data_IF_098823670005
#
_entry.id   IF_098823670005
#
_cell.length_a   1.000
_cell.length_b   1.000
_cell.length_c   1.000
_cell.angle_alpha   90.00
_cell.angle_beta   90.00
_cell.angle_gamma   90.00
#
_symmetry.space_group_name_H-M   'P 1'
#
loop_
_entity.id
_entity.type
_entity.pdbx_description
1 polymer ?
#
# COMPACT_ATOMS: atom_id res chain seq x y z
N UNK A 1 -12.45 -28.51 -3.04
CA UNK A 1 -12.94 -29.63 -1.58
C UNK A 1 -13.95 -29.95 -1.32
N UNK A 2 -14.83 -31.51 -0.75
CA UNK A 2 -15.04 -32.11 -0.87
C UNK A 2 -16.99 -31.47 -1.37
N UNK A 3 -17.08 -31.55 -2.77
CA UNK A 3 -18.76 -30.81 -3.20
C UNK A 3 -19.87 -31.80 -2.44
N UNK A 4 -19.58 -32.65 -1.76
CA UNK A 4 -20.37 -33.68 -1.02
C UNK A 4 -20.42 -33.71 0.49
N UNK A 5 -21.28 -32.81 1.27
CA UNK A 5 -21.75 -32.81 2.38
C UNK A 5 -21.58 -33.87 3.98
N UNK A 6 -21.09 -35.33 3.25
CA UNK A 6 -21.20 -36.29 4.06
C UNK A 6 -19.52 -36.35 4.41
N UNK A 7 -18.71 -36.48 2.87
CA UNK A 7 -17.03 -36.36 3.31
C UNK A 7 -17.00 -35.39 4.18
N UNK A 8 -17.45 -33.89 4.28
CA UNK A 8 -17.01 -32.67 5.17
C UNK A 8 -17.67 -33.05 6.55
N UNK A 9 -18.51 -34.04 6.67
CA UNK A 9 -19.00 -34.26 8.08
C UNK A 9 -17.87 -35.07 8.34
N UNK A 10 -17.45 -36.33 7.53
CA UNK A 10 -16.80 -37.08 8.05
C UNK A 10 -15.08 -36.67 8.70
N UNK A 11 -14.71 -35.82 8.11
CA UNK A 11 -13.55 -35.01 7.80
C UNK A 11 -13.68 -34.01 9.13
N UNK A 12 -14.75 -33.17 9.67
CA UNK A 12 -14.93 -32.53 10.67
C UNK A 12 -15.09 -33.49 11.83
N UNK A 13 -15.57 -35.03 12.04
CA UNK A 13 -15.66 -35.87 13.59
C UNK A 13 -14.14 -35.53 13.15
N UNK A 14 -13.45 -36.40 12.89
CA UNK A 14 -11.83 -36.62 12.97
C UNK A 14 -11.09 -35.76 13.79
N UNK A 15 -11.31 -34.05 12.85
CA UNK A 15 -10.35 -33.57 13.41
C UNK A 15 -10.94 -32.74 14.73
N UNK A 16 -12.59 -33.47 15.23
CA UNK A 16 -13.05 -33.02 16.54
C UNK A 16 -12.15 -34.15 17.43
N UNK A 17 -11.88 -35.41 16.84
CA UNK A 17 -11.27 -36.93 17.50
C UNK A 17 -9.96 -36.51 18.08
N UNK A 18 -9.27 -35.57 17.05
CA UNK A 18 -8.02 -35.39 17.56
C UNK A 18 -7.63 -34.03 18.14
N UNK A 19 -8.80 -32.54 18.54
CA UNK A 19 -9.15 -31.85 19.13
C UNK A 19 -7.89 -30.50 18.81
N UNK A 20 -8.02 -30.51 17.41
CA UNK A 20 -7.24 -29.79 16.15
C UNK A 20 -8.06 -28.23 16.34
N UNK A 21 -6.99 -27.40 16.41
CA UNK A 21 -7.74 -25.40 16.88
C UNK A 21 -8.36 -25.38 15.53
N UNK A 22 -8.26 -25.57 14.59
CA UNK A 22 -8.68 -25.31 13.14
C UNK A 22 -9.85 -26.43 12.53
N UNK A 23 -10.68 -25.81 11.93
CA UNK A 23 -11.83 -26.70 11.65
C UNK A 23 -12.34 -26.96 10.20
N UNK A 24 -10.90 -26.52 8.92
CA UNK A 24 -11.52 -26.38 7.75
C UNK A 24 -10.07 -26.32 7.13
N UNK A 25 -9.64 -27.27 6.06
CA UNK A 25 -8.55 -26.96 5.17
C UNK A 25 -8.66 -25.43 4.34
N UNK A 26 -7.50 -24.63 3.79
CA UNK A 26 -7.33 -23.45 2.89
C UNK A 26 -7.14 -24.46 1.68
N UNK A 27 -8.09 -23.76 0.54
CA UNK A 27 -7.88 -24.87 -0.93
C UNK A 27 -6.87 -23.43 -1.47
N UNK A 28 -6.07 -23.75 -2.26
CA UNK A 28 -5.23 -23.10 -3.40
C UNK A 28 -5.86 -22.31 -4.58
N UNK A 29 -5.54 -21.51 -4.55
CA UNK A 29 -6.39 -20.29 -5.47
C UNK A 29 -5.16 -19.69 -6.68
N UNK A 30 -5.57 -20.07 -7.71
CA UNK A 30 -4.42 -20.27 -9.17
C UNK A 30 -4.41 -18.36 -9.02
N UNK A 31 -4.99 -17.56 -8.84
CA UNK A 31 -5.00 -15.99 -9.16
C UNK A 31 -4.51 -15.57 -7.95
N UNK A 32 -4.18 -15.96 -6.48
CA UNK A 32 -3.63 -15.47 -5.50
C UNK A 32 -2.20 -16.29 -5.53
N UNK A 33 -0.95 -15.90 -5.40
CA UNK A 33 0.05 -15.80 -5.40
C UNK A 33 0.09 -16.54 -4.22
N UNK A 34 -0.47 -16.05 -2.93
CA UNK A 34 0.14 -16.35 -1.29
C UNK A 34 -0.99 -17.59 -1.03
N UNK A 35 -1.77 -18.51 -2.00
CA UNK A 35 -2.82 -19.22 -1.67
C UNK A 35 -2.03 -20.93 -1.22
N UNK A 36 -0.77 -20.93 -2.02
CA UNK A 36 -0.47 -22.15 -1.75
C UNK A 36 0.39 -22.71 -0.54
N UNK A 37 1.15 -21.42 0.14
CA UNK A 37 1.82 -21.49 1.07
C UNK A 37 0.25 -21.79 2.01
N UNK A 38 -0.57 -20.70 2.06
CA UNK A 38 -1.80 -20.70 3.22
C UNK A 38 -2.55 -22.54 3.27
N UNK A 39 -2.80 -23.06 1.89
CA UNK A 39 -3.05 -24.12 1.76
C UNK A 39 -1.71 -25.12 2.72
N UNK A 40 -1.00 -25.09 2.37
CA UNK A 40 -0.02 -26.08 2.70
C UNK A 40 0.50 -26.04 4.05
N UNK A 41 0.38 -24.80 4.69
CA UNK A 41 0.73 -24.56 6.07
C UNK A 41 -0.74 -24.86 6.42
N UNK A 42 -1.59 -25.09 6.02
CA UNK A 42 -3.01 -25.28 6.62
C UNK A 42 -3.17 -26.63 6.83
N UNK A 43 -2.78 -27.54 5.71
CA UNK A 43 -2.79 -28.97 5.25
C UNK A 43 -1.78 -29.51 6.55
N UNK A 44 -0.92 -29.01 6.80
CA UNK A 44 0.28 -30.34 7.69
C UNK A 44 -0.34 -29.95 8.89
N UNK A 45 -0.78 -28.92 9.27
CA UNK A 45 -1.41 -29.15 10.40
C UNK A 45 -2.60 -30.61 10.92
N UNK A 46 -3.30 -30.84 9.35
CA UNK A 46 -4.07 -31.78 9.18
C UNK A 46 -3.73 -33.18 8.91
N UNK A 47 -1.80 -33.09 8.85
CA UNK A 47 -1.37 -34.45 8.04
C UNK A 47 -2.25 -35.54 9.12
N UNK A 48 -2.45 -35.90 10.03
CA UNK A 48 -2.89 -36.77 11.02
C UNK A 48 -4.30 -37.18 10.50
N UNK A 49 -5.05 -36.21 10.19
CA UNK A 49 -6.53 -36.59 9.41
C UNK A 49 -6.47 -37.51 8.69
N UNK A 50 -5.78 -37.22 7.56
CA UNK A 50 -5.92 -37.89 6.60
C UNK A 50 -5.72 -39.31 6.33
N UNK A 51 -4.71 -40.01 7.27
CA UNK A 51 -4.37 -41.56 6.98
C UNK A 51 -6.06 -42.00 7.54
N UNK A 52 -6.21 -41.60 9.26
CA UNK A 52 -7.63 -41.77 9.83
C UNK A 52 -8.98 -41.35 8.50
N UNK A 53 -8.45 -40.38 7.53
CA UNK A 53 -9.74 -40.70 6.41
C UNK A 53 -10.25 -41.41 5.16
N UNK A 54 -8.73 -42.08 5.09
CA UNK A 54 -8.42 -43.04 4.81
C UNK A 54 -8.75 -44.59 5.28
N UNK A 55 -8.83 -44.74 6.43
CA UNK A 55 -9.57 -45.81 7.17
C UNK A 55 -11.42 -45.87 7.17
N UNK A 56 -11.91 -44.63 6.69
CA UNK A 56 -13.69 -44.35 6.83
C UNK A 56 -14.14 -44.44 5.36
N UNK A 57 -12.87 -44.17 4.33
CA UNK A 57 -13.66 -44.16 3.30
C UNK A 57 -13.32 -45.12 2.19
N UNK A 58 -13.64 -46.03 1.51
CA UNK A 58 -12.92 -46.49 1.07
C UNK A 58 -12.92 -46.61 -0.66
N UNK A 59 -13.43 -44.95 -0.73
CA UNK A 59 -12.92 -44.61 -2.14
C UNK A 59 -11.79 -43.52 -2.31
N UNK A 60 -11.26 -43.32 -0.99
CA UNK A 60 -10.10 -42.05 -0.98
C UNK A 60 -8.87 -42.65 -1.11
N UNK A 61 -8.53 -42.87 -2.50
CA UNK A 61 -6.87 -43.01 -3.22
C UNK A 61 -6.21 -42.31 -3.26
N UNK A 62 -6.25 -40.94 -2.99
CA UNK A 62 -5.14 -39.79 -3.05
C UNK A 62 -4.45 -40.16 -1.40
N UNK A 63 -4.12 -40.43 -0.25
CA UNK A 63 -4.18 -39.82 0.78
C UNK A 63 -2.45 -39.77 0.52
N UNK A 64 -1.99 -38.58 1.02
CA UNK A 64 -0.74 -38.06 0.90
C UNK A 64 0.33 -38.94 1.82
N UNK A 65 1.68 -39.25 1.28
CA UNK A 65 2.52 -40.33 1.82
C UNK A 65 3.58 -40.09 2.80
N UNK A 66 4.18 -40.11 3.43
CA UNK A 66 4.99 -39.36 4.49
C UNK A 66 6.06 -39.09 3.91
N UNK A 67 6.62 -39.26 2.68
CA UNK A 67 7.57 -38.38 1.74
C UNK A 67 6.84 -37.20 1.25
N UNK A 68 5.51 -37.36 1.10
CA UNK A 68 5.07 -35.91 0.36
C UNK A 68 4.76 -35.06 1.29
N UNK A 69 4.15 -35.58 2.53
CA UNK A 69 4.39 -34.55 4.25
C UNK A 69 5.43 -34.17 4.38
N UNK A 70 6.75 -35.05 4.18
CA UNK A 70 7.99 -34.19 4.14
C UNK A 70 8.51 -33.03 3.04
N UNK A 71 8.25 -33.73 1.95
CA UNK A 71 8.21 -32.52 0.34
C UNK A 71 7.44 -31.28 1.02
N UNK A 72 6.52 -31.40 1.31
CA UNK A 72 5.45 -30.34 1.84
C UNK A 72 5.69 -29.46 2.71
N UNK A 73 6.18 -29.91 3.91
CA UNK A 73 6.89 -29.20 5.09
C UNK A 73 8.05 -28.06 4.23
N UNK A 74 8.88 -29.04 3.76
CA UNK A 74 9.94 -28.35 2.84
C UNK A 74 9.85 -27.36 1.78
N UNK A 75 8.83 -27.06 0.83
CA UNK A 75 8.37 -26.23 0.14
C UNK A 75 7.38 -24.94 0.93
N UNK A 76 6.72 -25.54 2.28
CA UNK A 76 6.08 -24.51 3.15
C UNK A 76 7.14 -23.46 3.34
N UNK A 77 8.41 -24.10 3.87
CA UNK A 77 9.42 -23.61 4.57
C UNK A 77 10.00 -22.61 3.82
N UNK A 78 9.97 -22.60 2.52
CA UNK A 78 10.52 -21.47 1.26
C UNK A 78 9.76 -20.53 1.36
N UNK A 79 8.57 -21.34 0.65
CA UNK A 79 7.10 -20.09 0.68
C UNK A 79 6.69 -19.33 1.83
N UNK A 80 6.97 -19.83 3.28
CA UNK A 80 6.63 -19.08 3.97
C UNK A 80 7.40 -16.97 4.13
N UNK A 81 8.87 -17.20 4.08
CA UNK A 81 9.15 -15.90 3.25
C UNK A 81 8.90 -15.32 2.26
N UNK A 82 8.13 -15.55 1.48
CA UNK A 82 7.31 -15.03 0.76
C UNK A 82 6.37 -14.81 0.73
N UNK A 83 5.38 -15.33 1.28
CA UNK A 83 3.62 -15.17 2.24
C UNK A 83 4.17 -13.98 2.91
N UNK A 84 5.43 -14.13 3.49
CA UNK A 84 6.00 -12.72 4.83
C UNK A 84 6.14 -11.42 4.10
N UNK A 85 6.84 -11.25 3.21
CA UNK A 85 7.37 -10.22 3.01
C UNK A 85 6.59 -10.02 1.88
N UNK A 86 5.59 -10.75 0.93
CA UNK A 86 4.53 -10.18 0.63
C UNK A 86 3.17 -9.78 1.32
N UNK A 87 3.36 -9.97 2.41
CA UNK A 87 2.49 -9.50 3.36
C UNK A 87 2.75 -8.25 4.06
N UNK A 88 3.79 -8.00 4.29
CA UNK A 88 4.40 -6.83 4.78
C UNK A 88 4.16 -6.06 3.29
N UNK A 89 4.89 -5.79 2.26
CA UNK A 89 4.66 -5.03 1.05
C UNK A 89 3.58 -4.94 0.30
N UNK A 90 1.97 -5.82 1.08
CA UNK A 90 0.78 -5.71 0.78
C UNK A 90 0.03 -4.70 1.57
N UNK A 91 0.68 -3.97 2.16
CA UNK A 91 -0.17 -3.41 3.71
C UNK A 91 -0.62 -2.09 2.94
N UNK A 92 -1.96 -1.53 3.41
CA UNK A 92 -2.35 -1.11 2.93
C UNK A 92 -2.97 0.30 4.21
N UNK A 93 -2.64 0.09 5.45
CA UNK A 93 -2.45 1.06 6.51
C UNK A 93 -1.56 1.84 6.43
N UNK A 94 -0.32 1.76 5.97
CA UNK A 94 1.12 2.02 5.92
C UNK A 94 1.86 2.32 4.55
N UNK A 95 2.93 3.27 4.71
CA UNK A 95 3.98 3.20 3.56
C UNK A 95 4.34 2.31 3.65
N UNK A 96 4.05 1.66 2.41
CA UNK A 96 5.15 0.03 1.83
C UNK A 96 6.67 0.16 0.91
N UNK A 97 6.44 1.28 0.46
CA UNK A 97 7.39 1.68 -0.78
C UNK A 97 9.14 1.47 -0.34
N UNK A 98 9.15 2.05 1.01
CA UNK A 98 10.23 2.40 1.50
C UNK A 98 10.85 0.91 2.47
N UNK A 99 9.75 -0.27 2.27
CA UNK A 99 9.64 -1.50 3.06
C UNK A 99 9.91 -2.49 2.18
N UNK A 100 10.07 -2.73 0.75
CA UNK A 100 10.42 -3.27 0.06
C UNK A 100 11.78 -3.96 -0.33
N UNK A 101 12.62 -2.64 -0.32
CA UNK A 101 13.73 -3.25 -0.93
C UNK A 101 14.90 -4.19 0.18
N UNK A 102 14.52 -4.13 1.61
CA UNK A 102 14.97 -4.78 2.73
C UNK A 102 14.18 -6.45 2.24
N UNK A 103 12.72 -6.28 1.90
CA UNK A 103 11.88 -7.76 1.78
C UNK A 103 12.55 -8.51 0.89
N UNK A 104 12.91 -7.85 -0.36
CA UNK A 104 13.49 -8.41 -1.59
C UNK A 104 14.68 -9.06 -1.26
N UNK A 105 15.37 -8.11 -0.53
CA UNK A 105 16.88 -8.62 -0.21
C UNK A 105 16.76 -9.68 0.54
N UNK A 106 15.85 -10.26 1.66
CA UNK A 106 15.52 -11.19 2.50
C UNK A 106 14.86 -12.44 1.10
N UNK A 107 14.18 -12.11 0.54
CA UNK A 107 14.00 -13.09 -0.71
C UNK A 107 15.19 -13.59 -1.30
N UNK A 108 16.18 -12.94 -1.82
CA UNK A 108 17.20 -13.45 -2.73
C UNK A 108 18.19 -13.93 -1.87
N UNK A 109 18.69 -13.61 -0.54
CA UNK A 109 19.33 -14.79 -0.02
C UNK A 109 19.00 -15.66 0.67
N UNK A 110 17.20 -15.92 1.03
CA UNK A 110 17.21 -17.24 0.59
C UNK A 110 17.22 -18.16 -0.56
N UNK A 111 16.39 -17.46 -1.83
CA UNK A 111 16.95 -18.30 -3.26
C UNK A 111 18.27 -18.69 -3.15
N UNK A 112 19.37 -17.84 -3.06
CA UNK A 112 20.68 -18.20 -3.07
C UNK A 112 21.08 -18.95 -2.23
N UNK A 113 20.80 -18.88 -0.79
CA UNK A 113 20.76 -20.30 -0.06
C UNK A 113 20.51 -21.66 -0.42
N UNK A 114 19.43 -21.38 -0.69
CA UNK A 114 18.57 -22.57 -1.45
C UNK A 114 19.09 -23.44 -2.46
N UNK A 115 19.58 -22.57 -3.14
CA UNK A 115 20.08 -23.00 -4.56
C UNK A 115 21.22 -23.81 -4.51
N UNK A 116 21.88 -23.45 -3.21
CA UNK A 116 23.10 -24.41 -2.98
C UNK A 116 23.08 -25.62 -2.35
N UNK A 117 21.69 -25.85 -1.24
CA UNK A 117 21.08 -26.83 -0.95
C UNK A 117 21.35 -28.11 -0.92
N UNK A 118 22.22 -28.86 -0.52
CA UNK A 118 21.94 -30.90 -0.81
C UNK A 118 20.76 -31.46 -1.64
N UNK A 119 19.19 -30.61 -0.75
CA UNK A 119 18.02 -31.16 -1.22
C UNK A 119 18.20 -30.89 -2.24
N UNK A 120 17.80 -31.74 -3.25
CA UNK A 120 17.98 -31.89 -4.86
C UNK A 120 16.43 -31.32 -5.30
N UNK A 121 15.28 -31.90 -4.53
CA UNK A 121 13.95 -31.38 -4.94
C UNK A 121 13.92 -29.84 -4.40
N UNK A 122 14.44 -29.45 -3.59
CA UNK A 122 14.82 -27.90 -3.28
C UNK A 122 15.19 -27.31 -4.07
N UNK A 123 16.41 -28.01 -4.07
CA UNK A 123 17.25 -26.92 -5.50
C UNK A 123 16.54 -27.39 -6.43
N UNK A 124 16.27 -27.95 -6.95
CA UNK A 124 15.85 -27.76 -8.76
C UNK A 124 14.29 -26.44 -8.40
N UNK A 125 13.28 -26.54 -7.30
CA UNK A 125 12.31 -25.66 -7.42
C UNK A 125 12.86 -24.33 -7.22
N UNK A 126 13.71 -24.23 -6.36
CA UNK A 126 14.59 -22.89 -6.19
C UNK A 126 15.42 -22.14 -7.10
N UNK A 127 15.99 -23.13 -8.15
CA UNK A 127 16.57 -22.81 -9.20
C UNK A 127 15.28 -22.37 -10.31
N UNK A 128 14.08 -22.23 -10.44
CA UNK A 128 13.48 -22.01 -11.07
C UNK A 128 12.48 -20.67 -10.53
N UNK A 129 12.82 -20.93 -9.47
CA UNK A 129 12.09 -19.37 -8.85
C UNK A 129 13.46 -18.49 -8.59
N UNK A 130 14.43 -18.97 -8.36
CA UNK A 130 15.64 -17.69 -8.64
C UNK A 130 15.58 -17.08 -10.14
N UNK A 131 15.78 -18.09 -11.10
CA UNK A 131 15.59 -17.62 -12.50
C UNK A 131 14.26 -16.48 -13.04
N UNK A 132 13.51 -17.12 -12.05
CA UNK A 132 12.67 -15.93 -12.32
C UNK A 132 12.68 -14.54 -11.58
N UNK A 133 12.77 -14.61 -10.50
CA UNK A 133 13.41 -13.48 -9.36
C UNK A 133 14.82 -12.64 -10.56
N UNK A 134 15.64 -13.47 -10.94
CA UNK A 134 17.36 -12.74 -11.44
C UNK A 134 16.40 -11.84 -12.89
N UNK A 135 15.42 -12.28 -13.18
CA UNK A 135 14.60 -11.69 -14.39
C UNK A 135 14.04 -10.68 -14.18
N UNK A 136 13.09 -10.10 -13.60
CA UNK A 136 12.62 -8.99 -12.76
C UNK A 136 13.05 -8.10 -12.13
N UNK A 137 13.84 -8.71 -11.25
CA UNK A 137 14.83 -7.33 -10.31
C UNK A 137 15.29 -6.36 -11.22
N UNK A 138 16.07 -6.67 -12.29
CA UNK A 138 16.51 -5.59 -13.18
C UNK A 138 16.20 -4.19 -13.23
N UNK A 139 14.84 -4.81 -13.54
CA UNK A 139 13.61 -3.75 -14.34
C UNK A 139 12.79 -2.77 -13.16
N UNK A 140 12.97 -3.09 -12.20
CA UNK A 140 12.30 -2.90 -11.39
C UNK A 140 12.51 -2.00 -9.34
N UNK A 141 13.75 -1.63 -9.65
CA UNK A 141 14.73 -1.42 -8.63
C UNK A 141 14.77 0.35 -8.01
N UNK A 142 14.55 1.08 -9.12
CA UNK A 142 15.01 2.57 -8.78
C UNK A 142 14.30 3.31 -7.84
N UNK A 143 12.78 3.82 -7.62
CA UNK A 143 11.76 4.22 -6.93
C UNK A 143 11.66 3.54 -5.33
N UNK A 144 11.74 2.07 -5.60
CA UNK A 144 11.83 1.38 -4.18
C UNK A 144 13.21 1.75 -3.63
N UNK A 145 14.43 2.04 -4.20
CA UNK A 145 15.43 2.19 -3.70
C UNK A 145 15.58 3.51 -3.15
N UNK A 146 15.08 4.73 -3.73
CA UNK A 146 15.15 5.71 -3.57
C UNK A 146 14.12 6.09 -2.38
N UNK A 147 12.77 4.94 -2.24
CA UNK A 147 12.36 5.19 -1.11
C UNK A 147 12.84 5.01 0.06
N UNK A 148 13.51 3.91 -0.08
CA UNK A 148 14.25 3.17 1.10
C UNK A 148 15.24 3.95 1.45
N UNK A 149 15.96 5.01 0.69
CA UNK A 149 16.33 6.26 1.08
C UNK A 149 15.86 7.22 2.20
N UNK A 150 14.69 7.49 1.32
CA UNK A 150 13.73 8.38 2.44
C UNK A 150 13.19 8.22 3.29
N UNK A 151 13.54 6.97 4.19
CA UNK A 151 12.97 6.03 5.63
C UNK A 151 14.47 6.53 6.16
N UNK A 152 14.33 7.53 7.48
CA UNK A 152 15.43 7.76 8.31
C UNK A 152 15.84 7.36 9.02
N UNK A 153 15.75 5.66 8.90
CA UNK A 153 16.48 4.65 9.47
C UNK A 153 17.26 4.01 8.62
N UNK A 154 16.92 4.35 7.37
CA UNK A 154 17.33 3.78 6.07
C UNK A 154 18.84 3.89 5.43
N UNK A 155 18.36 5.52 5.10
CA UNK A 155 18.76 6.37 4.02
C UNK A 155 19.70 5.52 3.59
N UNK A 156 21.44 6.45 2.88
CA UNK A 156 22.03 5.38 1.68
C UNK A 156 22.53 3.79 2.52
N UNK A 157 22.42 4.07 3.66
CA UNK A 157 22.76 2.70 4.83
C UNK A 157 22.05 1.51 3.53
N UNK A 158 20.83 1.78 3.77
CA UNK A 158 20.07 0.68 3.04
C UNK A 158 20.69 0.29 1.71
N UNK A 159 20.75 1.00 1.01
CA UNK A 159 21.64 0.39 -0.55
C UNK A 159 23.17 -0.47 0.12
N UNK A 160 23.90 0.21 0.54
CA UNK A 160 25.17 -0.31 1.20
C UNK A 160 24.70 -2.46 1.94
N UNK A 161 23.66 -2.31 2.91
CA UNK A 161 23.23 -3.10 2.67
C UNK A 161 22.74 -4.44 2.35
N UNK A 162 21.90 -3.80 1.23
CA UNK A 162 20.83 -5.13 0.53
C UNK A 162 21.43 -4.68 -0.84
N UNK A 163 21.88 -3.82 -1.80
CA UNK A 163 22.87 -4.11 -3.14
C UNK A 163 24.35 -5.06 -3.03
N UNK A 164 25.18 -5.59 -2.27
CA UNK A 164 25.94 -6.32 -2.04
C UNK A 164 25.45 -7.89 -1.96
N UNK A 165 23.88 -8.17 -1.61
CA UNK A 165 22.62 -9.11 -1.77
C UNK A 165 22.28 -8.84 -2.93
N UNK A 166 21.98 -8.31 -3.47
CA UNK A 166 20.70 -8.40 -5.02
C UNK A 166 21.86 -8.59 -6.09
N UNK A 167 23.00 -7.52 -6.34
CA UNK A 167 23.81 -7.27 -7.49
C UNK A 167 25.06 -8.42 -6.74
N UNK A 168 25.58 -8.98 -8.55
CA UNK A 168 27.30 -9.02 -8.17
C UNK A 168 28.20 -8.20 -7.64
N UNK A 169 29.47 -7.73 -7.16
CA UNK A 169 29.70 -6.83 -6.50
C UNK A 169 30.67 -6.03 -7.50
N UNK A 170 30.89 -6.38 -9.04
CA UNK A 170 31.51 -5.47 -9.97
C UNK A 170 30.29 -4.43 -10.51
N UNK A 171 28.89 -4.60 -9.90
CA UNK A 171 27.61 -3.73 -10.54
C UNK A 171 27.11 -3.27 -8.97
N UNK A 172 27.73 -3.44 -7.77
CA UNK A 172 27.26 -2.93 -6.27
C UNK A 172 27.26 -0.85 -6.24
N UNK A 173 28.65 -0.89 -6.54
CA UNK A 173 28.84 0.71 -6.55
C UNK A 173 28.08 1.51 -7.69
N UNK A 174 28.06 0.45 -9.25
CA UNK A 174 27.73 1.40 -10.40
C UNK A 174 25.79 1.19 -9.89
N UNK A 175 25.22 0.47 -8.99
CA UNK A 175 24.07 1.15 -8.65
C UNK A 175 23.76 2.08 -7.71
N UNK A 176 24.17 1.96 -6.72
CA UNK A 176 24.46 2.77 -5.71
C UNK A 176 24.62 4.20 -6.28
N UNK A 177 25.69 4.18 -7.44
CA UNK A 177 25.50 5.81 -8.28
C UNK A 177 24.59 6.33 -9.17
N UNK A 178 23.71 5.18 -9.46
CA UNK A 178 22.64 5.19 -10.40
C UNK A 178 21.30 5.90 -9.47
N UNK A 179 21.42 5.44 -8.22
CA UNK A 179 20.29 6.06 -7.23
C UNK A 179 20.76 6.83 -6.60
N UNK A 180 21.77 6.93 -6.48
CA UNK A 180 22.40 8.29 -5.85
C UNK A 180 21.92 9.76 -6.72
N UNK A 181 22.63 9.93 -8.05
CA UNK A 181 21.86 10.28 -9.16
C UNK A 181 20.45 10.72 -9.50
N UNK A 182 19.96 9.65 -9.61
CA UNK A 182 18.35 9.90 -10.21
C UNK A 182 17.71 10.47 -8.61
N UNK A 183 18.03 10.21 -7.48
CA UNK A 183 17.67 11.19 -6.58
C UNK A 183 18.08 12.36 -6.06
N UNK A 184 18.71 12.85 -6.51
CA UNK A 184 19.25 14.63 -6.62
C UNK A 184 19.16 14.98 -7.82
N UNK A 185 18.75 14.05 -9.15
CA UNK A 185 18.15 14.45 -10.29
C UNK A 185 16.59 14.76 -10.01
N UNK A 186 15.75 14.05 -9.12
CA UNK A 186 14.06 13.96 -8.65
C UNK A 186 14.10 15.37 -7.75
N UNK A 187 15.34 15.48 -6.68
CA UNK A 187 15.08 16.51 -5.80
C UNK A 187 15.91 17.65 -6.51
N UNK A 188 16.05 17.85 -7.30
CA UNK A 188 16.26 19.32 -8.11
C UNK A 188 15.06 19.80 -9.28
N UNK A 189 13.90 18.56 -9.42
CA UNK A 189 13.04 18.82 -9.81
C UNK A 189 11.73 19.33 -8.77
N UNK A 190 11.74 18.98 -7.56
CA UNK A 190 10.87 19.66 -6.60
C UNK A 190 11.26 20.96 -6.19
N UNK A 191 12.45 21.05 -6.46
CA UNK A 191 12.95 22.36 -6.33
C UNK A 191 12.86 23.23 -6.94
N UNK A 192 13.09 22.70 -8.39
CA UNK A 192 12.09 24.11 -9.51
C UNK A 192 10.64 23.84 -10.01
N UNK A 193 9.83 22.99 -8.78
CA UNK A 193 8.58 23.34 -8.89
C UNK A 193 8.21 23.97 -7.64
N UNK A 194 8.97 23.82 -6.58
CA UNK A 194 8.88 24.94 -5.32
C UNK A 194 8.72 26.45 -5.95
N UNK A 195 9.83 26.51 -6.75
CA UNK A 195 10.24 28.04 -7.18
C UNK A 195 9.67 28.43 -7.79
N UNK A 196 8.76 27.96 -8.67
CA UNK A 196 7.70 28.32 -9.23
C UNK A 196 6.34 29.14 -8.56
N UNK A 197 5.80 28.19 -7.81
CA UNK A 197 5.20 28.26 -7.03
C UNK A 197 5.37 29.98 -6.15
N UNK A 198 6.63 29.80 -5.87
CA UNK A 198 6.63 30.85 -4.98
C UNK A 198 6.67 32.29 -5.35
N UNK A 199 7.02 32.28 -6.88
CA UNK A 199 7.24 33.04 -7.71
C UNK A 199 5.54 33.92 -7.78
N UNK A 200 5.25 32.98 -8.11
CA UNK A 200 3.45 33.19 -8.83
C UNK A 200 2.52 34.03 -7.50
N UNK A 201 3.15 33.48 -6.05
CA UNK A 201 2.29 34.28 -4.75
C UNK A 201 2.66 35.84 -4.73
N UNK A 202 4.19 35.95 -5.02
CA UNK A 202 4.65 37.48 -5.59
C UNK A 202 4.22 38.19 -6.64
N UNK A 203 3.88 37.76 -7.61
CA UNK A 203 3.11 38.54 -8.25
C UNK A 203 1.64 38.44 -8.28
N UNK A 204 0.95 37.48 -7.45
CA UNK A 204 -0.47 37.82 -7.03
C UNK A 204 -0.61 38.74 -5.63
N UNK A 205 0.18 39.10 -5.23
CA UNK A 205 0.31 40.05 -3.94
C UNK A 205 0.35 41.49 -4.77
N UNK A 206 1.30 41.42 -6.35
CA UNK A 206 1.70 42.99 -6.74
C UNK A 206 0.55 43.26 -7.61
N UNK A 207 -0.39 42.66 -7.74
CA UNK A 207 -1.82 42.89 -8.59
C UNK A 207 -3.20 43.56 -7.70
N UNK A 208 -3.28 43.24 -5.89
CA UNK A 208 -3.96 43.83 -5.34
C UNK A 208 -3.73 45.08 -4.93
N UNK A 209 -3.07 45.83 -5.13
CA UNK A 209 -2.38 47.21 -4.61
C UNK A 209 -3.13 48.48 -5.40
N UNK A 210 -3.46 47.99 -6.85
CA UNK A 210 -4.51 49.08 -7.84
C UNK A 210 -5.73 49.42 -7.29
N UNK A 211 -6.05 49.88 -6.17
CA UNK A 211 -6.84 50.48 -5.56
C UNK A 211 -6.58 52.34 -4.93
N UNK A 212 -6.58 53.10 -5.93
CA UNK A 212 -6.38 54.55 -5.03
C UNK A 212 -6.60 55.02 -4.21
N UNK A 213 -7.55 54.75 -3.75
CA UNK A 213 -8.78 55.66 -2.42
C UNK A 213 -8.71 54.93 -1.55
N UNK A 214 -7.79 53.62 -0.86
CA UNK A 214 -7.65 53.20 0.74
C UNK A 214 -6.33 53.15 1.04
N UNK A 215 -5.94 54.32 1.30
CA UNK A 215 -4.58 54.68 2.24
C UNK A 215 -5.06 54.07 3.79
N UNK A 216 -4.66 52.71 3.61
CA UNK A 216 -4.19 51.80 4.48
C UNK A 216 -2.81 51.84 4.73
N UNK A 217 -1.97 52.78 5.25
CA UNK A 217 -0.92 52.58 6.17
C UNK A 217 -0.91 51.70 6.44
N UNK A 218 -0.45 50.52 5.54
CA UNK A 218 0.89 49.00 6.16
C UNK A 218 1.88 49.86 7.04
N UNK A 219 1.56 49.91 8.39
CA UNK A 219 2.55 49.81 9.10
C UNK A 219 3.45 49.27 9.12
N UNK A 220 4.79 48.81 8.70
CA UNK A 220 5.69 48.31 8.98
C UNK A 220 6.17 47.74 10.26
N UNK A 221 6.03 46.52 11.12
CA UNK A 221 5.93 45.97 11.75
C UNK A 221 7.62 46.06 12.62
N UNK A 222 7.66 46.34 13.55
CA UNK A 222 9.07 46.53 14.08
C UNK A 222 9.61 44.64 13.49
N UNK A 223 8.73 43.97 13.97
CA UNK A 223 9.38 42.90 12.81
C UNK A 223 9.64 42.64 11.21
N UNK A 224 8.93 43.08 10.52
CA UNK A 224 9.55 43.36 9.20
C UNK A 224 10.27 43.93 8.78
N UNK A 225 10.98 45.02 9.95
CA UNK A 225 11.74 45.68 9.63
C UNK A 225 13.03 44.77 10.17
N UNK A 226 13.12 44.49 11.00
CA UNK A 226 14.02 42.79 12.17
C UNK A 226 14.20 41.92 10.72
N UNK A 227 13.22 41.29 10.01
CA UNK A 227 12.90 40.37 9.32
C UNK A 227 14.19 40.80 7.51
N UNK A 228 14.14 42.39 7.51
CA UNK A 228 14.59 42.72 6.61
C UNK A 228 16.03 42.42 7.06
N UNK A 229 16.12 43.41 8.06
CA UNK A 229 17.43 43.59 8.82
C UNK A 229 18.14 41.97 8.68
N UNK A 230 17.64 41.47 9.25
CA UNK A 230 18.32 39.53 9.49
C UNK A 230 18.65 39.32 7.90
N UNK A 231 17.76 39.20 6.71
CA UNK A 231 18.00 38.73 5.54
C UNK A 231 19.08 39.38 5.34
N UNK A 232 19.89 40.92 5.41
CA UNK A 232 20.84 41.22 4.79
C UNK A 232 22.18 41.16 5.59
N UNK A 233 21.89 40.09 7.05
CA UNK A 233 23.05 40.57 7.34
C UNK A 233 23.26 38.76 7.81
N UNK A 234 22.04 37.66 7.79
CA UNK A 234 21.77 36.34 7.55
C UNK A 234 21.92 35.65 5.89
N UNK A 235 22.01 36.61 4.79
CA UNK A 235 22.19 36.43 3.94
C UNK A 235 22.91 35.35 3.13
N UNK A 236 23.49 34.81 4.21
CA UNK A 236 24.66 33.45 3.49
C UNK A 236 23.63 32.52 2.86
N UNK A 237 23.21 31.71 1.40
CA UNK A 237 22.76 31.11 1.03
C UNK A 237 23.44 29.50 1.70
N UNK A 238 22.17 28.83 1.50
CA UNK A 238 23.07 27.99 2.53
C UNK A 238 23.73 26.67 1.46
N UNK A 239 24.95 26.53 2.47
CA UNK A 239 26.31 25.45 1.71
C UNK A 239 25.38 24.13 0.86
N UNK A 240 24.37 23.89 1.46
CA UNK A 240 24.08 22.44 1.68
C UNK A 240 22.66 22.67 1.27
N UNK A 241 22.21 21.89 0.18
CA UNK A 241 20.82 21.43 0.27
C UNK A 241 19.98 20.52 1.39
N UNK A 242 18.64 20.74 1.31
CA UNK A 242 18.26 19.89 2.68
C UNK A 242 18.06 18.13 2.33
N UNK A 243 18.68 17.80 1.07
CA UNK A 243 18.96 16.62 1.12
C UNK A 243 20.34 16.46 1.55
N UNK A 244 21.68 17.10 1.08
CA UNK A 244 22.64 16.84 1.98
C UNK A 244 22.91 16.86 3.16
N UNK A 245 21.83 17.99 3.89
CA UNK A 245 22.07 18.01 5.49
C UNK A 245 20.91 16.38 5.74
N UNK A 246 20.35 16.02 5.37
CA UNK A 246 19.48 14.75 5.57
C UNK A 246 20.00 13.90 5.36
N UNK A 247 21.55 13.38 4.34
CA UNK A 247 21.57 12.09 3.80
C UNK A 247 22.89 12.03 4.99
N UNK A 248 24.08 13.50 5.41
CA UNK A 248 24.77 13.43 5.80
C UNK A 248 24.78 13.15 7.61
N UNK A 249 23.37 13.41 7.98
CA UNK A 249 22.92 13.04 9.29
C UNK A 249 22.67 11.67 8.86
N UNK A 250 22.97 11.16 10.66
CA UNK A 250 23.30 9.80 10.66
C UNK A 250 21.42 9.21 10.67
N UNK A 251 21.83 7.57 10.95
CA UNK A 251 20.48 7.27 10.78
C UNK A 251 19.45 7.35 12.08
N UNK A 252 17.80 7.29 12.16
CA UNK A 252 17.18 7.17 13.30
C UNK A 252 17.30 5.77 13.55
N UNK A 253 17.94 5.91 14.83
CA UNK A 253 17.49 5.02 15.67
C UNK A 253 15.92 4.45 16.48
N UNK A 254 15.61 3.48 15.73
CA UNK A 254 14.06 3.78 16.59
C UNK A 254 14.33 2.84 17.64
N UNK A 255 14.04 2.84 18.88
CA UNK A 255 13.58 1.73 19.68
C UNK A 255 12.18 1.66 19.92
N UNK A 256 11.75 0.81 19.58
CA UNK A 256 10.68 0.49 20.21
C UNK A 256 9.99 0.29 21.68
N UNK A 257 9.18 1.15 22.00
CA UNK A 257 9.32 1.51 23.14
C UNK A 257 8.13 0.50 24.14
N UNK A 258 8.46 -0.25 24.99
CA UNK A 258 7.58 -1.41 25.41
C UNK A 258 6.15 -1.23 26.14
N UNK A 259 5.88 -0.02 26.15
CA UNK A 259 4.93 0.50 26.83
C UNK A 259 3.97 1.33 26.16
N UNK A 260 3.99 1.79 24.30
CA UNK A 260 3.03 2.07 23.83
C UNK A 260 2.81 1.20 22.67
N UNK A 261 4.02 0.54 22.25
CA UNK A 261 3.45 -0.57 21.52
C UNK A 261 3.26 -0.48 19.97
N UNK A 262 3.30 1.21 19.73
CA UNK A 262 3.51 1.89 18.05
C UNK A 262 4.72 1.62 17.62
N UNK A 263 4.42 1.13 16.50
CA UNK A 263 5.25 0.99 15.47
C UNK A 263 5.73 2.07 14.69
N UNK A 264 7.01 2.68 13.90
CA UNK A 264 7.45 3.92 13.35
C UNK A 264 6.64 3.65 12.36
N UNK A 265 6.15 5.40 12.47
CA UNK A 265 5.19 6.16 10.95
C UNK A 265 6.57 6.48 10.43
N UNK A 266 6.44 6.53 8.99
CA UNK A 266 7.69 7.50 8.23
C UNK A 266 6.91 8.93 8.17
N UNK A 267 5.74 8.43 7.77
CA UNK A 267 5.09 9.99 7.46
C UNK A 267 5.45 11.06 8.38
N UNK A 268 4.40 10.26 9.53
CA UNK A 268 4.51 11.26 10.73
C UNK A 268 5.93 11.99 10.83
N UNK A 269 7.19 10.98 10.92
CA UNK A 269 8.29 11.62 11.18
C UNK A 269 8.83 12.79 9.88
N UNK A 270 8.24 12.99 8.56
CA UNK A 270 8.60 13.54 7.55
C UNK A 270 7.62 14.69 7.86
N UNK A 271 6.44 14.28 7.95
CA UNK A 271 5.57 15.63 8.59
C UNK A 271 6.24 16.21 9.94
N UNK A 272 6.21 15.87 11.27
CA UNK A 272 7.44 16.81 11.90
C UNK A 272 8.56 17.43 11.62
N UNK A 273 9.31 16.95 11.05
CA UNK A 273 10.49 17.37 10.55
C UNK A 273 10.32 18.26 9.10
N UNK A 274 9.06 18.78 8.62
CA UNK A 274 8.87 19.37 7.47
C UNK A 274 8.92 20.77 7.45
N UNK A 275 9.58 21.44 8.58
CA UNK A 275 10.16 22.43 8.71
C UNK A 275 11.21 22.99 8.31
N UNK A 276 11.87 21.81 9.00
CA UNK A 276 13.51 21.54 8.46
C UNK A 276 13.79 20.96 7.37
N UNK A 277 13.16 20.17 6.07
CA UNK A 277 12.95 19.26 5.15
C UNK A 277 12.27 20.24 5.05
N UNK A 278 11.48 21.63 4.10
CA UNK A 278 10.30 22.24 3.09
C UNK A 278 10.68 21.02 2.05
N UNK A 279 11.03 20.86 0.97
CA UNK A 279 10.83 20.38 -0.04
C UNK A 279 11.43 19.49 -0.12
N UNK A 280 12.29 18.59 0.59
CA UNK A 280 12.26 17.26 0.72
C UNK A 280 11.32 15.88 1.52
N UNK A 281 10.71 17.01 2.48
CA UNK A 281 9.33 16.49 3.24
C UNK A 281 8.09 16.27 2.46
N UNK A 282 8.14 17.00 1.53
CA UNK A 282 6.91 16.86 0.36
C UNK A 282 7.24 15.88 -0.51
N UNK A 283 8.99 15.72 -1.19
CA UNK A 283 9.53 14.79 -2.21
C UNK A 283 9.06 13.38 -1.38
N UNK A 284 9.33 13.43 -0.19
CA UNK A 284 9.34 12.00 0.41
C UNK A 284 8.12 11.80 0.57
N UNK A 285 6.87 12.40 1.01
CA UNK A 285 5.32 12.30 0.94
C UNK A 285 5.14 11.47 -0.18
N UNK A 286 5.09 12.27 -1.03
CA UNK A 286 4.63 11.80 -2.51
C UNK A 286 5.46 10.52 -2.85
N UNK A 287 6.45 10.17 -2.47
CA UNK A 287 7.08 9.19 -3.05
C UNK A 287 6.91 7.94 -1.85
N UNK A 288 6.72 7.89 -0.91
CA UNK A 288 6.59 7.05 0.22
C UNK A 288 4.64 6.46 0.18
N UNK A 289 4.29 7.44 -0.33
CA UNK A 289 2.87 7.29 -0.12
C UNK A 289 2.36 6.29 -1.76
N UNK A 290 3.21 5.98 -2.06
CA UNK A 290 2.80 5.03 -3.06
C UNK A 290 3.07 3.35 -3.00
N UNK A 291 1.97 2.60 -3.22
CA UNK A 291 1.15 1.48 -3.04
C UNK A 291 2.54 0.67 -3.66
N UNK A 292 3.26 -0.51 -3.45
CA UNK A 292 4.26 -1.63 -4.08
C UNK A 292 3.03 -2.23 -5.03
N UNK A 293 2.20 -2.81 -4.49
CA UNK A 293 1.27 -3.79 -4.78
C UNK A 293 0.08 -2.76 -5.48
N UNK A 294 -0.40 -3.62 -6.28
CA UNK A 294 -1.80 -3.55 -6.63
C UNK A 294 -3.19 -4.14 -5.59
N UNK A 295 -2.21 -4.83 -4.52
CA UNK A 295 -3.16 -5.87 -3.74
C UNK A 295 -4.43 -4.83 -3.13
N UNK A 296 -4.21 -3.68 -2.53
CA UNK A 296 -4.70 -2.47 -1.89
C UNK A 296 -5.72 -2.17 -3.05
N UNK A 297 -5.84 -2.01 -3.93
CA UNK A 297 -6.78 -2.06 -5.48
C UNK A 297 -7.56 -2.59 -5.29
N UNK A 298 -6.85 -3.74 -5.87
CA UNK A 298 -7.81 -5.16 -6.16
C UNK A 298 -8.61 -5.52 -4.72
N UNK A 299 -8.28 -5.57 -3.42
CA UNK A 299 -8.64 -5.62 -2.26
C UNK A 299 -10.28 -4.75 -2.31
N UNK A 300 -10.18 -3.37 -2.19
CA UNK A 300 -10.91 -2.42 -2.69
C UNK A 300 -11.84 -2.68 -3.70
N UNK A 301 -11.82 -3.31 -5.12
CA UNK A 301 -12.51 -3.78 -6.00
C UNK A 301 -13.27 -4.95 -5.25
N UNK A 302 -12.47 -5.97 -4.71
CA UNK A 302 -13.65 -7.15 -4.52
C UNK A 302 -14.65 -6.92 -3.29
N UNK A 303 -14.30 -5.79 -2.31
CA UNK A 303 -15.55 -4.86 -1.38
C UNK A 303 -16.60 -4.47 -2.45
N UNK A 304 -15.86 -3.84 -3.84
CA UNK A 304 -16.87 -3.22 -4.63
C UNK A 304 -17.67 -4.22 -5.04
N UNK A 305 -17.09 -5.28 -5.43
CA UNK A 305 -18.38 -6.17 -6.22
C UNK A 305 -19.59 -6.29 -5.01
N UNK A 306 -19.00 -6.46 -3.96
CA UNK A 306 -20.21 -6.36 -2.96
C UNK A 306 -21.21 -5.17 -2.93
N UNK A 307 -20.32 -3.93 -3.17
CA UNK A 307 -21.32 -2.99 -3.69
C UNK A 307 -21.85 -3.05 -5.21
N UNK A 308 -21.88 -3.96 -5.77
CA UNK A 308 -22.14 -4.02 -7.60
C UNK A 308 -22.53 -5.36 -7.22
N UNK A 309 -23.46 -5.46 -6.36
CA UNK A 309 -24.02 -7.09 -6.44
C UNK A 309 -24.92 -7.02 -7.88
N UNK A 310 -25.50 -8.45 -8.09
CA UNK A 310 -26.50 -8.63 -9.34
C UNK A 310 -27.72 -7.77 -8.91
N UNK A 311 -28.03 -7.15 -7.91
CA UNK A 311 -29.72 -6.02 -7.74
C UNK A 311 -29.51 -5.08 -7.59
N UNK A 312 -27.60 -4.85 -7.88
CA UNK A 312 -27.20 -3.18 -7.83
C UNK A 312 -26.21 -2.67 -8.85
N UNK A 313 -26.52 -3.40 -9.79
CA UNK A 313 -26.32 -3.36 -11.16
C UNK A 313 -26.64 -1.99 -11.62
N UNK A 314 -27.63 -1.12 -11.34
CA UNK A 314 -28.26 -0.26 -11.77
C UNK A 314 -27.40 1.24 -11.13
N UNK A 315 -26.48 1.30 -10.16
CA UNK A 315 -25.88 2.48 -10.04
C UNK A 315 -24.68 2.59 -11.18
N UNK A 316 -24.61 4.25 -11.16
CA UNK A 316 -23.81 5.13 -11.88
C UNK A 316 -22.61 5.09 -11.87
N UNK A 317 -21.39 5.58 -12.29
CA UNK A 317 -20.10 5.18 -12.09
C UNK A 317 -20.00 6.09 -10.87
N UNK A 318 -20.05 7.57 -10.70
CA UNK A 318 -20.15 8.36 -9.71
C UNK A 318 -20.50 7.82 -8.62
N UNK A 319 -21.86 6.94 -8.76
CA UNK A 319 -22.35 6.89 -7.22
C UNK A 319 -21.83 5.77 -6.83
N UNK A 320 -20.90 4.73 -7.43
CA UNK A 320 -20.02 3.94 -7.12
C UNK A 320 -18.96 4.40 -6.48
N UNK A 321 -18.27 5.10 -7.14
CA UNK A 321 -16.81 5.82 -6.68
C UNK A 321 -17.08 6.34 -5.26
N UNK A 322 -18.56 7.41 -5.54
CA UNK A 322 -18.77 8.01 -3.61
C UNK A 322 -19.28 7.17 -2.82
N UNK A 323 -19.53 5.88 -2.96
CA UNK A 323 -19.55 4.85 -2.10
C UNK A 323 -18.58 4.10 -1.59
N UNK A 324 -17.61 3.92 -2.29
CA UNK A 324 -16.27 3.37 -2.17
C UNK A 324 -15.68 4.59 -1.49
N UNK A 325 -15.30 5.18 -1.64
CA UNK A 325 -14.63 6.63 -1.55
C UNK A 325 -14.81 7.38 -0.15
N UNK A 326 -16.06 7.18 0.05
CA UNK A 326 -17.14 7.84 1.44
C UNK A 326 -16.99 6.82 2.32
N UNK A 327 -16.89 5.09 1.81
CA UNK A 327 -16.85 4.10 2.78
C UNK A 327 -15.42 4.35 3.30
N UNK A 328 -14.65 4.65 2.39
CA UNK A 328 -13.43 4.46 3.19
C UNK A 328 -12.71 5.44 4.09
N UNK A 329 -13.35 6.86 3.76
CA UNK A 329 -12.91 7.76 4.50
C UNK A 329 -13.59 7.72 5.38
N UNK A 330 -14.99 7.03 5.62
CA UNK A 330 -15.42 7.26 7.26
C UNK A 330 -15.08 6.24 8.15
N UNK A 331 -14.47 5.23 7.42
CA UNK A 331 -14.10 4.12 8.17
C UNK A 331 -12.91 4.56 8.75
N UNK A 332 -11.93 5.41 8.53
CA UNK A 332 -10.71 6.01 8.38
C UNK A 332 -11.06 7.25 10.01
N UNK A 333 -11.60 7.84 9.91
CA UNK A 333 -12.28 8.94 10.52
C UNK A 333 -12.33 8.48 11.66
N UNK A 334 -13.70 7.21 12.06
CA UNK A 334 -14.15 7.12 13.00
C UNK A 334 -12.63 5.35 13.43
N UNK A 335 -12.04 5.37 13.11
CA UNK A 335 -11.22 4.45 13.33
C UNK A 335 -11.72 2.90 13.30
N UNK A 336 -12.14 2.44 11.98
CA UNK A 336 -13.27 1.45 11.98
C UNK A 336 -12.12 0.49 11.16
N UNK A 337 -11.40 -0.08 11.61
CA UNK A 337 -10.67 -1.58 10.75
C UNK A 337 -11.63 -2.17 9.97
N UNK A 338 -10.67 -3.06 9.03
CA UNK A 338 -11.24 -3.58 7.62
C UNK A 338 -11.09 -5.30 8.94
N UNK A 339 -12.27 -5.88 8.80
CA UNK A 339 -11.88 -7.28 9.44
C UNK A 339 -11.17 -8.24 8.14
N UNK A 340 -9.89 -8.71 8.45
CA UNK A 340 -9.71 -9.65 7.45
C UNK A 340 -10.78 -10.34 6.49
N UNK A 341 -10.90 -10.80 5.44
CA UNK A 341 -11.72 -11.68 5.08
C UNK A 341 -11.95 -13.06 5.58
N UNK A 342 -12.45 -13.58 6.26
CA UNK A 342 -12.77 -14.67 7.21
C UNK A 342 -13.77 -14.61 8.00
N UNK A 343 -14.45 -13.18 8.94
CA UNK A 343 -15.28 -13.48 10.25
C UNK A 343 -16.14 -12.14 9.76
N UNK A 344 -17.99 -13.21 9.89
CA UNK A 344 -19.06 -12.71 9.90
C UNK A 344 -19.38 -12.48 11.23
N UNK A 345 -19.69 -11.48 11.96
CA UNK A 345 -21.36 -10.98 12.40
C UNK A 345 -21.47 -9.49 12.98
N UNK A 346 -22.13 -9.27 13.23
CA UNK A 346 -23.35 -8.09 13.95
C UNK A 346 -22.54 -6.62 13.85
N UNK A 347 -21.25 -6.24 13.93
CA UNK A 347 -20.79 -4.99 14.12
C UNK A 347 -21.06 -4.27 12.63
N UNK A 348 -21.20 -5.30 11.54
CA UNK A 348 -21.73 -4.66 10.18
C UNK A 348 -22.88 -4.23 9.66
N UNK A 349 -24.00 -4.23 10.99
CA UNK A 349 -25.28 -4.22 10.52
C UNK A 349 -25.21 -2.47 11.48
N UNK A 350 -24.11 -2.32 12.52
CA UNK A 350 -24.38 -0.56 12.93
C UNK A 350 -23.85 0.33 11.97
N UNK A 351 -22.24 -0.35 11.62
CA UNK A 351 -21.89 0.73 10.61
C UNK A 351 -22.39 0.63 9.70
N UNK A 352 -23.34 -0.31 8.80
CA UNK A 352 -23.95 -0.16 7.55
C UNK A 352 -25.38 1.01 7.90
N UNK A 353 -25.81 0.94 9.01
CA UNK A 353 -26.69 2.19 9.44
C UNK A 353 -26.52 3.17 10.03
N UNK A 354 -24.98 3.70 10.41
CA UNK A 354 -24.48 5.07 10.63
C UNK A 354 -24.08 5.47 9.08
N UNK A 355 -23.12 4.45 8.19
CA UNK A 355 -23.04 5.01 6.72
C UNK A 355 -24.15 5.59 5.89
N UNK A 356 -25.48 4.86 6.01
CA UNK A 356 -26.29 4.99 5.54
C UNK A 356 -27.37 6.12 5.92
N UNK A 357 -27.39 6.67 7.19
CA UNK A 357 -27.81 7.65 7.64
C UNK A 357 -27.19 9.32 7.36
N UNK A 358 -25.93 8.84 7.25
CA UNK A 358 -24.79 9.96 6.94
C UNK A 358 -24.92 9.92 5.73
N UNK A 359 -25.34 9.12 4.41
CA UNK A 359 -25.42 9.40 2.82
C UNK A 359 -26.67 9.78 3.16
N UNK A 360 -27.53 9.44 3.25
CA UNK A 360 -29.02 10.25 3.44
C UNK A 360 -29.09 11.20 3.89
N UNK A 361 -28.17 11.95 5.08
CA UNK A 361 -28.33 13.17 4.90
C UNK A 361 -27.61 14.08 4.42
N UNK A 362 -26.37 13.75 3.57
CA UNK A 362 -25.65 14.27 2.72
C UNK A 362 -26.36 14.70 1.41
N UNK A 363 -27.48 13.43 1.16
CA UNK A 363 -28.17 13.56 -0.17
C UNK A 363 -29.33 14.71 0.54
N UNK A 364 -29.98 14.60 1.62
CA UNK A 364 -31.09 15.68 1.79
C UNK A 364 -30.67 17.03 1.98
N UNK A 365 -29.43 17.88 2.19
CA UNK A 365 -28.50 18.50 2.13
C UNK A 365 -28.52 19.13 0.67
N UNK A 366 -27.64 18.25 -0.12
CA UNK A 366 -27.72 18.69 -1.60
C UNK A 366 -28.96 19.31 -1.88
N UNK A 367 -29.78 18.12 -1.73
CA UNK A 367 -31.46 18.65 -2.37
C UNK A 367 -31.52 20.09 -2.21
N UNK A 368 -31.46 20.44 -0.62
CA UNK A 368 -31.63 21.81 -0.28
C UNK A 368 -31.50 22.67 -0.72
N UNK A 369 -30.40 22.63 -0.97
CA UNK A 369 -29.21 23.66 -1.95
C UNK A 369 -29.58 23.59 -3.52
N UNK A 370 -29.95 22.25 -3.68
CA UNK A 370 -30.22 22.54 -5.20
C UNK A 370 -31.69 23.14 -5.21
N UNK A 371 -32.71 23.30 -4.45
CA UNK A 371 -34.11 23.67 -4.22
C UNK A 371 -33.95 25.31 -4.01
N UNK A 372 -32.47 26.16 -3.71
CA UNK A 372 -32.32 27.19 -3.12
C UNK A 372 -31.84 27.90 -4.18
N UNK A 373 -31.04 27.14 -5.39
CA UNK A 373 -30.36 27.92 -6.57
C UNK A 373 -31.64 27.87 -7.95
N UNK A 374 -32.79 27.20 -7.82
CA UNK A 374 -33.52 27.11 -9.05
C UNK A 374 -35.16 28.07 -9.19
N UNK A 375 -34.65 28.85 -7.96
CA UNK A 375 -35.80 30.55 -8.24
C UNK A 375 -35.66 31.21 -9.01
N UNK A 376 -34.89 31.45 -10.06
CA UNK A 376 -34.72 32.06 -10.99
C UNK A 376 -34.26 31.51 -12.36
N UNK A 377 -35.49 31.46 -13.20
CA UNK A 377 -35.07 31.93 -14.42
C UNK A 377 -36.67 31.08 -15.48
N UNK A 378 -37.53 31.89 -16.07
CA UNK A 378 -38.79 31.62 -17.08
C UNK A 378 -38.21 30.63 -18.04
N UNK A 379 -38.96 29.63 -18.58
CA UNK A 379 -38.98 28.71 -19.50
C UNK A 379 -38.82 29.44 -20.95
N UNK A 380 -37.84 29.26 -21.62
CA UNK A 380 -37.66 29.40 -23.26
C UNK A 380 -38.19 27.25 -23.60
N UNK A 381 -39.51 27.32 -24.46
CA UNK A 381 -39.63 26.20 -25.55
C UNK A 381 -38.82 26.36 -26.70
N UNK A 382 -38.22 25.03 -26.79
CA UNK A 382 -37.17 24.91 -28.03
C UNK A 382 -37.84 23.39 -28.75
N UNK A 383 -38.09 23.34 -29.74
CA UNK A 383 -38.95 22.48 -30.56
C UNK A 383 -37.54 20.90 -30.98
N UNK A 384 -38.66 19.78 -31.05
CA UNK A 384 -38.04 18.41 -30.97
C UNK A 384 -37.46 18.58 -32.83
N UNK A 385 -36.60 18.48 -33.22
CA UNK A 385 -36.34 17.27 -34.68
C UNK A 385 -35.45 16.25 -33.91
N UNK A 386 -35.87 15.12 -35.04
CA UNK A 386 -36.38 13.80 -35.20
C UNK A 386 -35.12 13.60 -36.29
N UNK A 387 -33.91 12.84 -36.26
CA UNK A 387 -33.36 11.77 -37.22
C UNK A 387 -32.11 11.38 -36.70
N UNK A 388 -32.84 9.88 -36.84
CA UNK A 388 -31.19 8.84 -36.93
C UNK A 388 -29.90 9.12 -36.79
N UNK A 389 -29.17 8.26 -36.03
CA UNK A 389 -28.81 6.51 -36.36
C UNK A 389 -28.57 5.79 -35.41
N UNK A 390 -28.85 4.29 -35.61
CA UNK A 390 -28.63 3.49 -35.34
C UNK A 390 -27.22 2.71 -35.29
N UNK A 391 -26.70 2.50 -34.35
CA UNK A 391 -25.56 1.23 -34.28
C UNK A 391 -25.13 0.68 -33.29
N UNK A 392 -25.51 -0.73 -33.46
CA UNK A 392 -24.98 -1.83 -32.39
C UNK A 392 -25.08 -3.04 -33.36
N UNK A 393 -24.27 -4.54 -33.10
CA UNK A 393 -24.01 -4.48 -31.49
C UNK A 393 -22.45 -4.15 -31.59
#
# INVERSE_FOLDING_TARGET
>A
MFDDPMLDLKYSEIVKQLNLPEKKLVDDCRTRWNSTYEMLAAAIKFKDVFPRFADRELHYDICPSAEDWTKAEKVCSVLELFWTATHIVSGSDYPTSNLFLNEVSRVKVLLDKKALENDIFIRDMVAKMKSKFDKYWGDSNLLMSIAAVLDPRCKLRALEFCFPRLYSSENVERQIVVVRKTLYELYSEYVAISNIEDESIGEGQRNKLSNPNLRHVETQCGWSEYAEYLKSVESIQPQKSELDLYLEENCYIFEKDKKDGKDFDVLEWWRVHALKYKILSIMARDLLAIPITTVASEATFSAGSRVIDKYRASLTSDTVQVLMCGGDWLRKRFGVKKKPLGVYSTARARARQLVVSEITRVQARQLELDSSSSSSSSPKTVELDSSSTRWHP
#
